data_IF_207273437741
#
_entry.id   IF_207273437741
#
_cell.length_a   1.000
_cell.length_b   1.000
_cell.length_c   1.000
_cell.angle_alpha   90.00
_cell.angle_beta   90.00
_cell.angle_gamma   90.00
#
_symmetry.space_group_name_H-M   'P 1'
#
loop_
_entity.id
_entity.type
_entity.pdbx_description
1 polymer ?
#
# COMPACT_ATOMS: atom_id res chain seq x y z
N UNK A 1 10.42 -7.76 -9.19
CA UNK A 1 9.07 -8.41 -8.76
C UNK A 1 8.21 -8.55 -10.22
N UNK A 2 8.20 -9.15 -11.17
CA UNK A 2 7.09 -9.39 -12.21
C UNK A 2 5.88 -9.11 -11.94
N UNK A 3 5.14 -7.73 -12.26
CA UNK A 3 3.91 -7.96 -11.70
C UNK A 3 3.25 -8.55 -12.70
N UNK A 4 2.47 -9.68 -12.07
CA UNK A 4 1.11 -10.37 -12.91
C UNK A 4 0.42 -9.55 -13.44
N UNK A 5 0.65 -9.30 -14.91
CA UNK A 5 -0.53 -8.67 -15.44
C UNK A 5 -1.74 -9.25 -15.28
N UNK A 6 -2.80 -8.84 -14.05
CA UNK A 6 -4.13 -8.57 -14.01
C UNK A 6 -4.85 -9.04 -14.48
N UNK A 7 -5.47 -10.51 -15.17
CA UNK A 7 -6.10 -10.82 -16.20
C UNK A 7 -7.71 -10.82 -15.87
N UNK A 8 -8.19 -10.01 -16.99
CA UNK A 8 -9.72 -9.65 -16.30
C UNK A 8 -10.44 -10.62 -17.29
N UNK A 9 -11.60 -10.89 -15.53
CA UNK A 9 -12.07 -11.93 -16.25
C UNK A 9 -12.94 -11.82 -17.37
N UNK A 10 -13.20 -13.17 -17.96
CA UNK A 10 -13.98 -13.23 -19.37
C UNK A 10 -15.17 -12.79 -19.14
N UNK A 11 -15.75 -12.79 -17.61
CA UNK A 11 -17.71 -12.19 -17.63
C UNK A 11 -17.16 -10.81 -17.24
N UNK A 12 -16.43 -10.65 -16.90
CA UNK A 12 -16.35 -8.82 -16.66
C UNK A 12 -15.83 -8.29 -18.18
N UNK A 13 -15.49 -9.09 -19.11
CA UNK A 13 -15.47 -8.40 -20.33
C UNK A 13 -16.55 -8.43 -21.56
N UNK A 14 -17.74 -9.81 -21.39
CA UNK A 14 -18.56 -9.72 -21.54
C UNK A 14 -19.83 -8.99 -21.24
N UNK A 15 -19.62 -8.18 -19.61
CA UNK A 15 -20.07 -7.06 -19.07
C UNK A 15 -20.12 -5.99 -19.57
N UNK A 16 -18.73 -6.04 -20.15
CA UNK A 16 -18.61 -4.34 -20.75
C UNK A 16 -18.88 -4.29 -22.19
N UNK A 17 -18.90 -5.73 -22.83
CA UNK A 17 -19.65 -5.45 -24.07
C UNK A 17 -20.93 -5.30 -24.42
N UNK A 18 -21.30 -6.12 -23.22
CA UNK A 18 -23.20 -5.73 -23.18
C UNK A 18 -23.70 -4.38 -22.81
N UNK A 19 -23.02 -3.78 -21.72
CA UNK A 19 -23.30 -3.03 -21.34
C UNK A 19 -22.42 -2.10 -20.30
N UNK A 20 -21.30 -1.09 -21.10
CA UNK A 20 -20.44 -0.24 -20.67
C UNK A 20 -20.43 0.24 -19.39
N UNK A 21 -21.81 1.18 -19.06
CA UNK A 21 -22.41 1.73 -17.77
C UNK A 21 -22.31 0.91 -16.85
N UNK A 22 -22.70 -0.68 -16.88
CA UNK A 22 -22.49 -1.94 -15.87
C UNK A 22 -21.35 -2.25 -14.79
N UNK A 23 -20.61 -2.18 -15.90
CA UNK A 23 -19.30 -2.82 -15.67
C UNK A 23 -18.28 -2.00 -14.06
N UNK A 24 -18.84 -0.28 -14.45
CA UNK A 24 -18.12 0.66 -13.79
C UNK A 24 -19.26 0.56 -12.66
N UNK A 25 -19.53 -0.05 -11.16
CA UNK A 25 -20.08 0.53 -10.12
C UNK A 25 -19.42 1.97 -10.18
N UNK A 26 -20.95 2.77 -9.92
CA UNK A 26 -20.49 4.31 -9.49
C UNK A 26 -19.94 4.20 -8.34
N UNK A 27 -18.37 4.00 -8.68
CA UNK A 27 -17.64 4.08 -7.20
C UNK A 27 -17.13 5.43 -6.58
N UNK A 28 -18.00 5.56 -5.46
CA UNK A 28 -17.82 6.60 -4.91
C UNK A 28 -16.58 7.33 -5.14
N UNK A 29 -15.77 8.46 -5.56
CA UNK A 29 -14.65 8.41 -5.84
C UNK A 29 -13.81 8.98 -4.27
N UNK A 30 -14.46 9.51 -3.34
CA UNK A 30 -13.88 9.38 -2.20
C UNK A 30 -13.87 8.50 -1.34
N UNK A 31 -14.20 7.36 -1.65
CA UNK A 31 -14.42 6.03 -0.98
C UNK A 31 -13.02 5.12 -1.72
N UNK A 32 -13.18 5.66 -3.36
CA UNK A 32 -11.58 4.92 -3.77
C UNK A 32 -10.39 5.71 -3.14
N UNK A 33 -10.54 6.74 -3.25
CA UNK A 33 -9.30 7.95 -2.45
C UNK A 33 -8.73 7.55 -1.30
N UNK A 34 -10.02 6.88 -0.56
CA UNK A 34 -9.42 6.56 0.81
C UNK A 34 -8.94 5.24 1.06
N UNK A 35 -9.58 4.29 0.20
CA UNK A 35 -9.48 2.99 -0.22
C UNK A 35 -7.88 2.83 -0.57
N UNK A 36 -7.48 3.87 -1.11
CA UNK A 36 -6.17 4.33 -1.80
C UNK A 36 -4.86 4.69 -0.89
N UNK A 37 -5.41 5.34 -0.19
CA UNK A 37 -4.47 5.93 1.17
C UNK A 37 -4.62 5.23 2.27
N UNK A 38 -5.47 4.18 2.89
CA UNK A 38 -5.28 2.93 3.20
C UNK A 38 -4.71 2.18 2.96
N UNK A 39 -4.70 1.61 1.50
CA UNK A 39 -4.23 0.83 1.05
C UNK A 39 -2.28 0.74 1.21
N UNK A 40 -2.10 2.10 0.80
CA UNK A 40 -0.92 2.72 0.85
C UNK A 40 -0.27 2.90 2.12
N UNK A 41 -1.34 2.89 3.30
CA UNK A 41 -0.44 3.01 4.54
C UNK A 41 -0.14 1.81 5.05
N UNK A 42 -1.05 0.85 4.62
CA UNK A 42 -0.74 -0.47 4.82
C UNK A 42 0.65 -1.20 4.58
N UNK A 43 0.85 -0.76 3.03
CA UNK A 43 1.73 -1.31 2.32
C UNK A 43 3.41 -0.47 2.59
N UNK A 44 3.16 0.06 3.54
CA UNK A 44 4.33 0.82 3.92
C UNK A 44 5.14 0.23 4.88
N UNK A 45 5.43 -0.40 4.48
CA UNK A 45 6.36 -1.52 5.45
C UNK A 45 7.70 -0.73 6.18
N UNK A 46 8.03 -1.37 7.45
CA UNK A 46 9.22 -0.18 8.09
C UNK A 46 9.88 0.38 7.17
N UNK A 47 9.84 1.70 8.02
CA UNK A 47 10.16 2.95 7.47
C UNK A 47 11.92 2.67 8.12
N UNK A 48 13.23 1.88 6.76
CA UNK A 48 14.52 2.49 7.17
C UNK A 48 14.54 3.59 7.85
N UNK A 49 14.28 4.93 7.58
CA UNK A 49 14.90 5.87 8.28
C UNK A 49 14.48 5.91 9.95
N UNK A 50 13.08 5.54 10.00
CA UNK A 50 12.67 5.17 11.56
C UNK A 50 13.67 4.01 12.19
N UNK A 51 14.46 3.26 11.55
CA UNK A 51 15.33 2.05 11.93
C UNK A 51 16.40 2.81 12.14
N UNK A 52 17.09 3.66 11.21
CA UNK A 52 18.28 4.27 11.72
C UNK A 52 17.91 5.52 12.90
N UNK A 53 17.17 5.91 13.14
CA UNK A 53 17.01 6.61 13.98
C UNK A 53 17.09 5.83 15.45
N UNK A 54 16.08 5.12 15.33
CA UNK A 54 16.12 4.43 16.65
C UNK A 54 17.53 3.49 17.13
N UNK A 55 18.15 3.26 16.04
CA UNK A 55 19.19 2.63 16.33
C UNK A 55 20.32 3.24 16.82
N UNK A 56 20.35 4.74 16.37
CA UNK A 56 21.73 5.77 16.87
C UNK A 56 21.11 6.25 17.98
N UNK A 57 19.88 6.14 18.65
CA UNK A 57 19.29 6.37 19.84
C UNK A 57 19.85 5.02 20.73
N UNK A 58 19.55 4.42 20.70
CA UNK A 58 20.54 3.31 21.22
C UNK A 58 21.35 2.78 21.67
N UNK A 59 22.46 3.29 20.71
CA UNK A 59 23.80 3.75 20.50
C UNK A 59 24.94 4.99 21.28
N UNK A 60 23.54 5.99 21.15
CA UNK A 60 23.78 6.70 22.15
C UNK A 60 23.64 6.54 23.64
N UNK A 61 22.44 5.17 24.26
CA UNK A 61 22.21 5.70 25.03
C UNK A 61 23.19 4.32 25.80
N UNK A 62 23.24 2.91 24.99
CA UNK A 62 24.75 2.30 25.37
C UNK A 62 26.00 3.35 25.81
N UNK A 63 26.45 4.10 25.11
CA UNK A 63 27.34 5.06 25.26
C UNK A 63 27.43 5.56 26.65
N UNK A 64 26.40 6.13 26.77
CA UNK A 64 25.97 6.75 28.12
C UNK A 64 25.66 5.69 29.59
N UNK A 65 25.45 4.39 29.12
CA UNK A 65 25.22 3.79 30.51
C UNK A 65 26.77 3.00 30.82
N UNK A 66 27.88 3.21 29.59
CA UNK A 66 29.02 2.65 29.72
C UNK A 66 29.24 1.23 29.49
N UNK A 67 27.83 0.65 28.58
CA UNK A 67 27.57 -0.70 27.99
C UNK A 67 28.69 -0.69 27.00
N UNK A 68 29.39 0.64 26.17
CA UNK A 68 29.90 0.70 24.72
C UNK A 68 31.16 1.64 25.05
#
# INVERSE_FOLDING_TARGET
MKSKRATISISKLARYASDPESVFEKVNESAVKYGNRAHASIGKGPSLVLFIIAAIVILIAARKAGLL
#
